data_IF_731605966699
#
_entry.id   IF_731605966699
#
_cell.length_a   1.000
_cell.length_b   1.000
_cell.length_c   1.000
_cell.angle_alpha   90.00
_cell.angle_beta   90.00
_cell.angle_gamma   90.00
#
_symmetry.space_group_name_H-M   'P 1'
#
loop_
_entity.id
_entity.type
_entity.pdbx_description
1 polymer ?
#
# COMPACT_ATOMS: atom_id res chain seq x y z
N UNK A 1 5.18 12.04 -19.19
CA UNK A 1 4.83 12.25 -17.42
C UNK A 1 4.03 13.97 -17.09
N UNK A 2 5.23 14.34 -17.41
CA UNK A 2 4.90 16.47 -17.11
C UNK A 2 3.69 16.73 -17.53
N UNK A 3 3.01 16.13 -18.98
CA UNK A 3 2.09 16.59 -19.62
C UNK A 3 0.44 16.64 -19.33
N UNK A 4 0.69 15.37 -18.85
CA UNK A 4 -0.54 14.68 -18.32
C UNK A 4 -1.17 14.99 -16.73
N UNK A 5 0.36 15.30 -16.02
CA UNK A 5 -0.20 15.98 -14.61
C UNK A 5 -0.44 17.45 -14.99
N UNK A 6 -0.13 18.06 -15.91
CA UNK A 6 -0.81 19.50 -16.33
C UNK A 6 -1.98 19.55 -16.74
N UNK A 7 -2.15 18.79 -17.84
CA UNK A 7 -3.76 18.39 -18.34
C UNK A 7 -4.52 18.01 -17.64
N UNK A 8 -4.23 17.39 -16.72
CA UNK A 8 -5.39 15.92 -16.09
C UNK A 8 -6.39 17.21 -14.56
N UNK A 9 -7.49 16.80 -14.74
CA UNK A 9 -8.25 17.72 -13.62
C UNK A 9 -7.96 17.46 -12.22
N UNK A 10 -7.87 16.05 -12.10
CA UNK A 10 -6.95 15.63 -10.80
C UNK A 10 -6.16 14.66 -10.85
N UNK A 11 -5.25 14.36 -9.55
CA UNK A 11 -3.72 13.42 -9.91
C UNK A 11 -3.89 13.23 -8.82
N UNK A 12 -3.52 11.30 -8.46
CA UNK A 12 -3.75 10.54 -7.85
C UNK A 12 -2.51 9.93 -7.24
N UNK A 13 -2.19 9.54 -5.96
CA UNK A 13 -1.14 8.51 -5.94
C UNK A 13 -1.10 7.56 -4.72
N UNK A 14 -1.00 6.21 -4.25
CA UNK A 14 -0.87 5.13 -3.75
C UNK A 14 -1.46 5.46 -1.78
N UNK A 15 -0.60 6.48 -1.25
CA UNK A 15 -0.98 6.74 -0.09
C UNK A 15 -1.28 8.31 0.15
N UNK A 16 -1.53 9.12 1.38
CA UNK A 16 -1.34 10.27 1.70
C UNK A 16 0.15 10.53 2.15
N UNK A 17 1.01 9.92 2.76
CA UNK A 17 2.16 10.48 3.02
C UNK A 17 3.23 10.46 1.45
N UNK A 18 3.20 9.33 0.55
CA UNK A 18 3.81 9.38 -0.91
C UNK A 18 3.38 10.54 -1.52
N UNK A 19 2.10 11.22 -1.44
CA UNK A 19 1.31 12.73 -2.32
C UNK A 19 2.15 13.64 -1.04
N UNK A 20 2.90 13.47 -0.01
CA UNK A 20 3.56 14.46 0.83
C UNK A 20 4.99 14.90 0.38
N UNK A 21 5.32 13.37 0.25
CA UNK A 21 6.64 13.22 0.03
C UNK A 21 7.28 13.59 -1.76
N UNK A 22 6.56 13.28 -2.61
CA UNK A 22 6.50 14.02 -4.06
C UNK A 22 6.47 15.09 -4.14
N UNK A 23 5.87 16.04 -3.36
CA UNK A 23 6.37 17.31 -3.47
C UNK A 23 8.09 18.08 -2.95
N UNK A 24 8.46 16.83 -2.04
CA UNK A 24 9.94 17.30 -1.99
C UNK A 24 10.99 17.08 -3.11
N UNK A 25 11.55 17.98 -3.60
CA UNK A 25 12.59 17.72 -4.29
C UNK A 25 13.68 16.56 -4.28
N UNK A 26 14.02 15.86 -2.94
CA UNK A 26 14.45 14.58 -2.97
C UNK A 26 13.52 13.54 -3.28
N UNK A 27 12.23 13.58 -3.71
CA UNK A 27 11.57 12.15 -3.88
C UNK A 27 10.61 12.52 -5.41
N UNK A 28 10.21 13.94 -5.70
CA UNK A 28 9.21 14.57 -6.87
C UNK A 28 10.21 14.29 -8.45
N UNK A 29 11.40 13.86 -8.34
CA UNK A 29 12.19 13.99 -9.55
C UNK A 29 12.35 14.35 -10.51
N UNK A 30 12.08 15.86 -10.10
CA UNK A 30 11.78 17.16 -11.11
C UNK A 30 10.14 17.35 -11.54
N UNK A 31 9.11 16.34 -10.90
CA UNK A 31 8.16 16.63 -11.33
C UNK A 31 7.35 17.92 -9.75
N UNK A 32 8.10 17.97 -8.84
CA UNK A 32 7.36 18.42 -7.57
C UNK A 32 6.98 19.63 -7.77
N UNK A 33 7.63 20.66 -8.13
CA UNK A 33 6.69 21.87 -9.34
C UNK A 33 5.27 21.58 -9.96
N UNK A 34 5.36 20.57 -10.82
CA UNK A 34 3.89 20.79 -10.97
C UNK A 34 3.25 19.39 -10.30
N UNK A 35 3.22 19.09 -9.74
CA UNK A 35 2.19 18.48 -8.75
C UNK A 35 2.05 19.49 -7.73
N UNK A 36 2.83 20.36 -6.78
CA UNK A 36 2.53 21.16 -6.04
C UNK A 36 1.30 22.34 -6.91
N UNK A 37 1.79 22.45 -8.22
CA UNK A 37 0.63 23.83 -8.92
C UNK A 37 -0.79 22.72 -8.94
N UNK A 38 -0.91 21.49 -9.05
CA UNK A 38 -2.19 21.21 -8.59
C UNK A 38 -2.82 21.39 -6.88
N UNK A 39 -2.20 21.51 -6.37
CA UNK A 39 -3.16 22.08 -5.06
C UNK A 39 -3.71 20.72 -4.61
N UNK A 40 -4.77 21.48 -4.31
CA UNK A 40 -5.83 20.42 -3.57
C UNK A 40 -6.30 19.41 -4.87
N UNK A 41 -5.72 19.60 -5.92
CA UNK A 41 -6.56 18.21 -6.80
C UNK A 41 -5.48 16.99 -7.06
N UNK A 42 -4.54 17.11 -6.27
CA UNK A 42 -3.37 16.66 -6.11
C UNK A 42 -3.60 15.53 -4.38
N UNK A 43 -4.04 14.21 -4.28
CA UNK A 43 -4.60 13.46 -3.23
C UNK A 43 -3.71 12.14 -3.66
N UNK A 44 -3.19 11.81 -1.90
CA UNK A 44 -2.92 10.19 -1.78
C UNK A 44 -4.18 9.68 -1.32
N UNK A 45 -4.48 8.70 -1.70
CA UNK A 45 -5.32 7.34 -1.90
C UNK A 45 -5.14 6.48 -1.38
N UNK A 46 -4.94 6.12 -0.23
CA UNK A 46 -4.50 4.38 0.52
C UNK A 46 -4.95 3.48 -0.39
N UNK A 47 -4.41 2.28 -0.69
CA UNK A 47 -4.49 1.50 -1.16
C UNK A 47 -5.17 0.59 0.08
N UNK A 48 -6.11 -0.70 -0.51
CA UNK A 48 -6.82 -1.76 0.22
C UNK A 48 -6.81 -2.94 -0.48
N UNK A 49 -6.72 -4.21 0.53
CA UNK A 49 -6.83 -5.41 -0.20
C UNK A 49 -7.86 -5.68 0.18
N UNK A 50 -8.24 -7.15 -0.54
CA UNK A 50 -9.35 -7.62 -0.66
C UNK A 50 -9.22 -8.93 1.08
N UNK A 51 -9.94 -8.55 2.02
CA UNK A 51 -10.67 -8.87 2.72
C UNK A 51 -11.22 -10.61 2.76
N UNK A 52 -12.27 -10.54 1.65
CA UNK A 52 -12.81 -12.39 1.63
C UNK A 52 -11.45 -13.18 1.04
N UNK A 53 -10.16 -12.47 0.74
CA UNK A 53 -8.89 -13.39 0.06
C UNK A 53 -8.12 -13.71 0.71
N UNK A 54 -7.79 -12.11 1.34
CA UNK A 54 -6.84 -12.25 2.79
C UNK A 54 -7.63 -12.15 4.21
N UNK A 55 -8.16 -13.43 4.85
CA UNK A 55 -8.35 -12.71 5.79
C UNK A 55 -7.53 -14.26 6.99
N UNK A 56 -7.07 -14.08 7.89
CA UNK A 56 -6.54 -15.22 8.34
C UNK A 56 -7.34 -16.14 9.14
N UNK A 57 -8.55 -15.77 9.56
CA UNK A 57 -9.54 -16.04 10.20
C UNK A 57 -9.67 -17.67 9.76
N UNK A 58 -10.09 -17.37 7.99
CA UNK A 58 -10.75 -18.97 6.76
C UNK A 58 -10.02 -18.74 5.84
N UNK A 59 -8.50 -18.58 6.16
CA UNK A 59 -7.73 -18.85 4.54
C UNK A 59 -7.57 -20.33 4.81
N UNK A 60 -7.76 -20.98 3.78
CA UNK A 60 -7.34 -22.03 3.31
C UNK A 60 -6.02 -22.54 3.56
N UNK A 61 -5.37 -21.43 3.09
CA UNK A 61 -3.82 -21.79 2.39
C UNK A 61 -3.06 -21.31 3.42
N UNK A 62 -3.02 -20.86 5.00
CA UNK A 62 -2.41 -20.99 5.90
C UNK A 62 -2.47 -22.56 6.26
N UNK A 63 -1.56 -22.87 6.74
CA UNK A 63 -1.22 -24.21 7.78
C UNK A 63 -2.20 -24.27 9.01
N UNK A 64 -2.53 -22.99 9.51
CA UNK A 64 -3.72 -22.44 10.65
C UNK A 64 -4.25 -21.28 10.41
N UNK A 65 -5.34 -21.35 10.92
CA UNK A 65 -6.17 -20.11 11.00
C UNK A 65 -6.05 -19.26 12.19
N UNK A 66 -5.57 -18.05 12.35
CA UNK A 66 -5.82 -17.56 13.41
C UNK A 66 -6.85 -15.89 13.14
N UNK A 67 -6.67 -15.77 14.43
CA UNK A 67 -7.45 -14.26 14.42
C UNK A 67 -6.78 -13.02 15.50
N UNK A 68 -7.12 -11.54 15.29
CA UNK A 68 -6.95 -10.86 16.57
C UNK A 68 -6.79 -11.34 18.06
N UNK A 69 -7.84 -12.17 18.61
CA UNK A 69 -7.66 -12.93 19.98
C UNK A 69 -6.59 -14.26 20.22
N UNK A 70 -6.61 -14.68 19.40
CA UNK A 70 -5.97 -16.24 19.13
C UNK A 70 -5.35 -15.87 17.96
N UNK A 71 -3.88 -15.59 18.20
CA UNK A 71 -2.13 -16.31 17.34
C UNK A 71 -1.75 -17.07 16.98
N UNK A 72 -1.90 -18.03 17.92
CA UNK A 72 -1.37 -19.63 18.39
C UNK A 72 -0.83 -19.82 16.72
N UNK A 73 -2.01 -20.01 15.88
CA UNK A 73 -2.01 -20.54 14.43
C UNK A 73 -0.82 -19.76 13.80
N UNK A 74 -0.45 -18.33 14.14
CA UNK A 74 0.47 -17.71 13.24
C UNK A 74 1.63 -17.96 13.66
N UNK A 75 1.96 -18.62 14.82
CA UNK A 75 3.35 -19.29 15.18
C UNK A 75 3.85 -20.65 14.52
N UNK A 76 2.31 -21.39 14.27
CA UNK A 76 2.55 -22.42 13.36
C UNK A 76 2.63 -22.28 11.83
N UNK A 77 2.10 -21.70 11.16
CA UNK A 77 2.17 -21.04 9.78
C UNK A 77 3.60 -20.46 10.18
N UNK A 78 4.17 -19.67 10.87
CA UNK A 78 6.45 -19.64 10.90
C UNK A 78 6.99 -20.71 10.85
N UNK A 79 6.58 -21.32 11.91
CA UNK A 79 7.40 -23.14 11.59
C UNK A 79 6.97 -24.10 10.39
N UNK A 80 6.04 -23.80 9.77
CA UNK A 80 5.43 -24.45 8.54
C UNK A 80 6.43 -23.84 7.40
N UNK A 81 6.32 -22.42 7.53
CA UNK A 81 7.18 -21.58 6.07
C UNK A 81 8.74 -21.75 6.38
N UNK A 82 9.30 -22.11 7.49
CA UNK A 82 10.83 -22.47 8.11
C UNK A 82 10.85 -23.76 7.77
N UNK A 83 10.09 -24.67 7.85
CA UNK A 83 10.90 -26.13 7.40
C UNK A 83 10.85 -25.91 5.66
N UNK A 84 9.79 -25.58 4.95
CA UNK A 84 9.48 -25.70 3.52
C UNK A 84 10.93 -24.53 3.00
N UNK A 85 11.15 -23.37 3.57
CA UNK A 85 12.48 -22.64 2.42
C UNK A 85 13.70 -22.31 3.32
N UNK A 86 14.01 -23.30 4.90
CA UNK A 86 15.02 -22.83 5.51
C UNK A 86 15.83 -24.38 4.75
#
# INVERSE_FOLDING_TARGET
>A
MKAGIISADAVTTVSPRYASETLMPEYGFGLEGVLAEKGKAYKGILNGVDYSSWNPSDDALLQATYDRNSLQGKQLCKMSLVEQCG
#
